data_IF_910094367892
#
_entry.id   IF_910094367892
#
_cell.length_a   1.000
_cell.length_b   1.000
_cell.length_c   1.000
_cell.angle_alpha   90.00
_cell.angle_beta   90.00
_cell.angle_gamma   90.00
#
_symmetry.space_group_name_H-M   'P 1'
#
loop_
_entity.id
_entity.type
_entity.pdbx_description
1 polymer ?
#
# COMPACT_ATOMS: atom_id res chain seq x y z
N UNK A 1 -25.04 54.85 -3.46
CA UNK A 1 -25.75 53.42 -3.18
C UNK A 1 -25.06 52.66 -4.43
N UNK A 2 -24.56 53.00 -5.55
CA UNK A 2 -23.97 52.16 -6.49
C UNK A 2 -22.33 51.38 -6.08
N UNK A 3 -21.98 52.27 -5.21
CA UNK A 3 -20.63 52.18 -4.79
C UNK A 3 -20.45 51.19 -3.45
N UNK A 4 -21.66 51.21 -2.50
CA UNK A 4 -21.75 50.63 -1.74
C UNK A 4 -22.33 48.70 -1.86
N UNK A 5 -22.69 49.04 -3.09
CA UNK A 5 -23.51 47.69 -3.75
C UNK A 5 -22.18 46.51 -4.14
N UNK A 6 -21.52 47.41 -4.88
CA UNK A 6 -20.71 46.64 -5.61
C UNK A 6 -19.16 46.23 -4.61
N UNK A 7 -19.43 47.17 -3.17
CA UNK A 7 -18.08 46.43 -2.68
C UNK A 7 -18.63 45.49 -1.47
N UNK A 8 -19.83 44.99 -1.15
CA UNK A 8 -20.70 44.26 -1.02
C UNK A 8 -20.36 43.36 -1.70
N UNK A 9 -20.51 43.16 -2.81
CA UNK A 9 -20.46 41.90 -4.08
C UNK A 9 -19.02 41.26 -4.19
N UNK A 10 -17.87 42.45 -4.30
CA UNK A 10 -16.43 42.03 -3.91
C UNK A 10 -16.22 41.02 -2.43
N UNK A 11 -16.65 41.49 -1.35
CA UNK A 11 -16.42 40.90 0.13
C UNK A 11 -17.04 39.14 -0.26
N UNK A 12 -18.20 39.20 -1.44
CA UNK A 12 -18.94 37.66 -1.00
C UNK A 12 -18.12 37.10 -2.12
N UNK A 13 -17.88 37.67 -3.40
CA UNK A 13 -17.27 36.77 -4.12
C UNK A 13 -15.90 36.29 -3.29
N UNK A 14 -15.21 36.81 -2.77
CA UNK A 14 -14.07 36.25 -1.71
C UNK A 14 -14.07 35.20 -0.46
N UNK A 15 -15.13 34.97 -0.45
CA UNK A 15 -15.81 33.83 0.33
C UNK A 15 -16.12 32.49 0.23
N UNK A 16 -16.30 32.47 -1.63
CA UNK A 16 -16.49 31.35 -2.23
C UNK A 16 -15.34 30.46 -2.60
N UNK A 17 -14.79 29.55 -2.35
CA UNK A 17 -14.43 28.43 -1.87
C UNK A 17 -13.87 27.78 -2.77
N UNK A 18 -12.25 27.94 -2.39
CA UNK A 18 -11.25 26.96 -2.47
C UNK A 18 -11.40 26.01 -1.07
N UNK A 19 -12.39 25.10 -1.05
CA UNK A 19 -12.71 24.20 -0.68
C UNK A 19 -11.94 23.08 -1.28
N UNK A 20 -10.70 23.12 -1.25
CA UNK A 20 -9.99 21.74 -1.28
C UNK A 20 -10.10 20.45 -0.57
N UNK A 21 -11.60 20.37 -0.99
CA UNK A 21 -11.54 18.96 -0.60
C UNK A 21 -10.31 18.01 -0.24
N UNK A 22 -9.61 17.58 0.13
CA UNK A 22 -8.91 16.63 0.61
C UNK A 22 -9.41 15.31 0.58
N UNK A 23 -10.18 15.01 -0.96
CA UNK A 23 -10.73 13.81 -1.05
C UNK A 23 -8.90 12.77 -0.10
N UNK A 24 -9.82 12.42 0.88
CA UNK A 24 -9.42 11.36 1.80
C UNK A 24 -8.78 10.16 0.80
N UNK A 25 -7.88 9.49 0.72
CA UNK A 25 -7.75 8.44 0.15
C UNK A 25 -8.69 7.17 0.31
N UNK A 26 -9.67 5.98 -0.28
CA UNK A 26 -10.18 5.34 0.27
C UNK A 26 -9.58 4.44 1.05
N UNK A 27 -10.04 3.92 2.00
CA UNK A 27 -9.48 2.73 2.79
C UNK A 27 -9.14 1.92 2.00
N UNK A 28 -8.20 1.33 2.54
CA UNK A 28 -7.75 -0.18 2.02
C UNK A 28 -8.61 -1.01 1.98
N UNK A 29 -9.12 -1.65 2.88
CA UNK A 29 -10.53 -2.93 3.34
C UNK A 29 -11.34 -2.32 1.84
N UNK A 30 -11.39 -1.18 1.36
CA UNK A 30 -12.31 -0.90 0.33
C UNK A 30 -11.92 -1.44 -1.02
N UNK A 31 -10.63 -1.11 -1.12
CA UNK A 31 -9.43 -1.21 -1.95
C UNK A 31 -9.24 -3.01 -2.98
N UNK A 32 -9.50 -3.54 -1.04
CA UNK A 32 -8.98 -5.19 -0.89
C UNK A 32 -10.21 -5.98 -1.79
N UNK A 33 -10.17 -6.82 -2.33
CA UNK A 33 -11.17 -7.77 -2.86
C UNK A 33 -12.14 -8.52 -1.66
N UNK A 34 -13.25 -8.93 -2.08
CA UNK A 34 -14.06 -9.41 -0.91
C UNK A 34 -13.68 -11.17 -1.11
N UNK A 35 -12.71 -11.61 -1.72
CA UNK A 35 -11.84 -12.66 -1.68
C UNK A 35 -10.99 -12.73 -1.10
N UNK A 36 -10.33 -11.44 -0.14
CA UNK A 36 -9.28 -11.50 0.86
C UNK A 36 -9.61 -12.59 2.20
N UNK A 37 -8.58 -13.31 2.24
CA UNK A 37 -8.38 -13.73 3.87
C UNK A 37 -7.73 -13.37 4.80
N UNK A 38 -7.04 -12.37 4.66
CA UNK A 38 -5.87 -12.42 6.11
C UNK A 38 -5.85 -10.64 5.34
N UNK A 39 -5.73 -9.71 6.79
CA UNK A 39 -5.88 -8.55 6.30
C UNK A 39 -5.29 -7.85 7.73
N UNK A 40 -4.39 -6.43 7.06
CA UNK A 40 -3.54 -5.97 8.41
C UNK A 40 -3.94 -4.72 8.16
N UNK A 41 -4.25 -3.79 8.72
CA UNK A 41 -4.11 -2.24 8.41
C UNK A 41 -3.72 -1.77 9.99
N UNK A 42 -2.90 -0.82 9.64
CA UNK A 42 -2.27 0.36 10.67
C UNK A 42 -2.41 1.79 10.11
N UNK A 43 -3.87 2.28 10.79
CA UNK A 43 -3.90 3.63 10.29
C UNK A 43 -3.15 4.72 10.16
N UNK A 44 -2.14 4.67 11.43
CA UNK A 44 -1.05 5.78 11.70
C UNK A 44 -0.24 4.48 12.02
N UNK A 45 1.01 4.35 11.18
CA UNK A 45 2.84 4.03 11.44
C UNK A 45 3.34 4.85 12.15
N UNK A 46 3.21 6.22 12.81
CA UNK A 46 3.78 6.89 14.14
C UNK A 46 3.68 6.43 15.13
N UNK A 47 1.98 7.07 14.98
CA UNK A 47 1.53 6.32 16.65
C UNK A 47 2.08 4.99 16.85
N UNK A 48 1.80 3.84 16.32
CA UNK A 48 2.39 2.62 16.59
C UNK A 48 3.33 2.41 16.91
N UNK A 49 4.57 2.79 16.14
CA UNK A 49 5.81 3.06 16.81
C UNK A 49 5.83 3.86 17.66
N UNK A 50 5.04 5.22 18.39
CA UNK A 50 6.02 5.33 19.64
C UNK A 50 4.63 4.61 20.57
N UNK A 51 3.64 3.97 20.62
CA UNK A 51 3.17 2.97 21.47
C UNK A 51 4.25 1.98 21.67
N UNK A 52 4.59 1.15 20.69
CA UNK A 52 5.22 0.06 20.81
C UNK A 52 6.58 0.35 21.36
N UNK A 53 7.56 1.37 21.20
CA UNK A 53 8.48 2.02 21.65
C UNK A 53 8.26 1.78 23.34
N UNK A 54 6.93 2.59 23.53
CA UNK A 54 7.02 2.36 25.30
C UNK A 54 6.47 1.33 25.76
N UNK A 55 6.30 0.29 25.60
CA UNK A 55 6.22 -1.41 25.92
C UNK A 55 7.86 -1.88 26.47
N UNK A 56 7.98 -2.11 27.31
CA UNK A 56 8.78 -3.01 27.93
C UNK A 56 9.43 -3.99 26.63
N UNK A 57 8.94 -4.29 25.69
CA UNK A 57 9.67 -5.29 24.80
C UNK A 57 10.35 -4.10 23.80
N UNK A 58 9.87 -3.24 23.33
CA UNK A 58 10.13 -2.03 22.41
C UNK A 58 11.15 -1.07 23.28
N UNK A 59 11.26 -1.35 24.38
CA UNK A 59 12.27 -0.43 25.17
C UNK A 59 13.29 -1.75 25.30
N UNK A 60 13.63 -2.99 25.33
CA UNK A 60 14.59 -4.18 25.09
C UNK A 60 14.92 -3.79 23.42
N UNK A 61 13.87 -3.95 22.49
CA UNK A 61 14.56 -3.65 21.07
C UNK A 61 15.09 -2.33 20.83
N UNK A 62 14.83 -1.43 21.46
CA UNK A 62 16.00 -0.30 21.13
C UNK A 62 16.94 -0.26 21.86
N UNK A 63 17.12 -1.09 22.75
CA UNK A 63 18.87 -1.02 23.63
C UNK A 63 20.02 -1.24 22.53
N UNK A 64 20.78 -0.62 22.52
CA UNK A 64 22.44 -0.25 21.86
C UNK A 64 22.65 -2.36 22.52
N UNK A 65 22.68 -2.76 23.35
CA UNK A 65 23.16 -4.20 23.90
C UNK A 65 22.43 -5.15 22.92
N UNK A 66 21.11 -4.73 23.00
CA UNK A 66 20.33 -5.58 22.03
C UNK A 66 20.81 -5.95 20.52
N UNK A 67 21.47 -4.74 20.16
CA UNK A 67 21.51 -4.32 18.37
C UNK A 67 21.92 -5.71 18.13
N UNK A 68 22.68 -6.33 18.17
CA UNK A 68 22.90 -7.76 17.24
C UNK A 68 22.08 -8.50 16.73
N UNK A 69 21.10 -8.76 18.10
CA UNK A 69 19.77 -9.59 18.36
C UNK A 69 19.15 -9.18 17.20
N UNK A 70 18.94 -7.73 17.89
CA UNK A 70 17.28 -7.38 16.82
C UNK A 70 17.40 -6.98 15.33
N UNK A 71 18.94 -7.13 15.04
CA UNK A 71 19.11 -7.10 13.49
C UNK A 71 19.20 -8.75 13.42
N UNK A 72 19.46 -9.35 13.78
CA UNK A 72 19.26 -11.33 13.25
C UNK A 72 17.83 -11.24 13.39
N UNK A 73 17.07 -11.23 14.05
CA UNK A 73 15.91 -11.30 14.16
C UNK A 73 14.75 -10.64 13.33
N UNK A 74 15.60 -9.62 12.97
CA UNK A 74 14.79 -8.60 11.88
C UNK A 74 14.66 -9.57 10.62
N UNK A 75 16.48 -9.93 10.30
CA UNK A 75 16.54 -10.50 9.37
C UNK A 75 16.07 -11.81 8.95
N UNK A 76 15.79 -12.67 9.79
CA UNK A 76 14.95 -14.07 9.78
C UNK A 76 13.76 -13.56 9.54
N UNK A 77 12.99 -12.11 10.12
CA UNK A 77 11.46 -12.45 9.96
C UNK A 77 11.74 -11.80 8.24
N UNK A 78 12.05 -10.80 7.89
CA UNK A 78 12.43 -10.62 6.35
C UNK A 78 12.67 -12.08 5.41
N UNK A 79 13.50 -12.99 5.89
CA UNK A 79 13.47 -14.22 5.13
C UNK A 79 12.40 -14.85 4.82
N UNK A 80 11.22 -15.34 6.72
CA UNK A 80 10.60 -15.85 6.51
C UNK A 80 9.53 -15.41 5.52
N UNK A 81 9.21 -14.16 5.94
CA UNK A 81 8.08 -13.36 4.96
C UNK A 81 8.32 -13.72 3.31
N UNK A 82 9.69 -13.20 2.78
CA UNK A 82 9.51 -13.65 2.01
C UNK A 82 9.51 -15.35 1.33
N UNK A 83 10.24 -16.15 1.92
CA UNK A 83 9.60 -17.71 1.54
C UNK A 83 7.91 -17.59 1.80
N UNK A 84 7.55 -17.17 2.70
CA UNK A 84 6.18 -17.28 2.82
C UNK A 84 5.09 -16.78 1.90
N UNK A 85 5.83 -16.20 0.99
CA UNK A 85 5.17 -15.38 -0.65
C UNK A 85 4.85 -14.09 -0.32
N UNK A 86 5.73 -13.40 0.65
CA UNK A 86 5.50 -12.08 0.10
C UNK A 86 6.82 -11.47 -0.57
N UNK A 87 6.30 -11.08 -1.50
CA UNK A 87 7.40 -11.36 -3.01
C UNK A 87 6.77 -9.84 -3.62
N UNK A 88 6.28 -8.89 -2.79
CA UNK A 88 6.10 -7.59 -3.23
C UNK A 88 7.15 -6.78 -3.88
N UNK A 89 8.24 -7.19 -3.08
CA UNK A 89 9.57 -6.18 -3.92
C UNK A 89 10.12 -4.43 -2.92
N UNK A 90 9.06 -4.79 -2.11
CA UNK A 90 9.09 -3.63 -0.64
C UNK A 90 8.98 -4.63 0.75
N UNK A 91 10.28 -3.70 1.35
CA UNK A 91 10.21 -4.05 2.86
C UNK A 91 9.12 -3.08 3.63
N UNK A 92 9.37 -3.36 5.11
CA UNK A 92 8.54 -2.42 5.72
C UNK A 92 9.40 -1.44 5.84
N UNK A 93 10.83 -1.47 6.04
CA UNK A 93 11.74 -0.25 6.18
C UNK A 93 11.70 0.89 5.02
N UNK A 94 11.25 -0.09 3.65
CA UNK A 94 11.48 1.01 2.31
C UNK A 94 10.38 1.70 2.52
N UNK A 95 9.37 1.62 3.40
CA UNK A 95 8.41 2.49 3.40
C UNK A 95 8.56 3.92 4.34
N UNK A 96 9.56 4.08 5.44
CA UNK A 96 9.83 4.87 6.33
C UNK A 96 9.83 5.99 5.67
N UNK A 97 9.07 6.98 5.95
CA UNK A 97 8.93 8.23 5.44
C UNK A 97 8.12 8.44 3.99
N UNK A 98 7.77 7.61 3.69
CA UNK A 98 6.93 7.33 2.38
C UNK A 98 5.34 7.48 2.88
N UNK A 99 5.04 6.69 4.01
CA UNK A 99 3.76 6.74 4.15
C UNK A 99 3.10 7.97 4.92
N UNK A 100 1.91 8.39 4.44
CA UNK A 100 1.32 9.50 4.79
C UNK A 100 -0.24 9.20 5.71
N UNK A 101 -0.17 8.08 6.07
CA UNK A 101 -1.50 7.37 6.30
C UNK A 101 -1.28 5.81 6.41
N UNK A 102 -2.65 5.33 6.37
CA UNK A 102 -2.55 3.84 6.24
C UNK A 102 -1.77 2.56 5.41
N UNK A 103 -1.37 2.14 6.41
CA UNK A 103 -0.62 0.87 5.64
C UNK A 103 -1.36 -0.37 5.85
N UNK A 104 -1.45 -0.96 4.59
CA UNK A 104 -2.24 -2.10 4.88
C UNK A 104 -1.64 -3.07 4.21
N UNK A 105 -2.28 -4.65 4.33
CA UNK A 105 -1.64 -5.59 3.56
C UNK A 105 -2.53 -6.34 3.87
N UNK A 106 -3.18 -7.23 2.50
CA UNK A 106 -3.78 -8.48 2.09
C UNK A 106 -3.43 -9.55 1.78
N UNK A 107 -4.12 -10.93 2.45
CA UNK A 107 -3.76 -11.72 1.64
C UNK A 107 -5.06 -12.37 0.68
N UNK A 108 -4.91 -12.96 -0.50
CA UNK A 108 -6.07 -12.42 -1.15
C UNK A 108 -6.17 -13.92 -2.11
N UNK A 109 -7.08 -14.68 -2.03
CA UNK A 109 -7.29 -15.97 -2.79
C UNK A 109 -8.45 -15.26 -4.00
N UNK A 110 -7.47 -14.81 -5.39
CA UNK A 110 -7.81 -15.05 -6.61
C UNK A 110 -9.12 -16.14 -6.67
N UNK A 111 -10.41 -15.15 -7.82
CA UNK A 111 -10.86 -16.24 -7.96
C UNK A 111 -11.61 -17.00 -7.06
N UNK A 112 -11.43 -16.86 -5.46
CA UNK A 112 -11.94 -17.69 -4.09
C UNK A 112 -11.11 -19.47 -4.63
N UNK A 113 -10.21 -19.37 -5.70
CA UNK A 113 -9.52 -20.54 -6.00
C UNK A 113 -8.50 -20.99 -5.15
N UNK A 114 -8.72 -22.09 -4.09
CA UNK A 114 -7.93 -22.26 -2.79
C UNK A 114 -5.91 -22.37 -3.60
N UNK A 115 -6.04 -22.50 -5.02
CA UNK A 115 -4.39 -22.88 -5.07
C UNK A 115 -4.20 -21.62 -5.61
N UNK A 116 -4.64 -20.37 -6.21
CA UNK A 116 -4.02 -19.10 -6.38
C UNK A 116 -4.08 -18.27 -4.98
N UNK A 117 -3.01 -17.47 -4.76
CA UNK A 117 -2.35 -16.91 -3.91
C UNK A 117 -2.12 -15.46 -4.28
N UNK A 118 -2.63 -14.35 -3.95
CA UNK A 118 -2.08 -13.11 -3.88
C UNK A 118 -1.79 -12.20 -2.77
N UNK A 119 -0.78 -11.50 -2.82
CA UNK A 119 -0.44 -10.47 -1.42
C UNK A 119 -0.61 -9.25 -2.25
N UNK A 120 -0.77 -8.29 -1.51
CA UNK A 120 -1.44 -6.84 -1.65
C UNK A 120 -1.09 -6.05 -0.30
N UNK A 121 -0.12 -5.12 -0.91
CA UNK A 121 0.47 -3.74 -0.48
C UNK A 121 0.06 -2.52 -0.56
N UNK A 122 -0.54 -2.49 0.16
CA UNK A 122 -1.20 -0.77 -0.35
C UNK A 122 -1.20 0.73 1.02
N UNK A 123 -0.62 1.59 0.50
CA UNK A 123 -0.23 2.33 1.53
C UNK A 123 -0.40 3.62 0.93
N UNK A 124 -1.24 4.22 1.72
CA UNK A 124 -1.55 5.80 1.54
C UNK A 124 -0.34 6.73 1.53
N UNK A 125 0.26 7.64 0.62
CA UNK A 125 1.33 8.39 0.60
C UNK A 125 0.75 9.87 0.52
N UNK A 126 -0.24 10.43 0.93
CA UNK A 126 -1.33 11.64 0.97
C UNK A 126 0.11 12.06 1.83
N UNK A 127 0.57 13.45 1.45
CA UNK A 127 1.70 14.29 1.37
C UNK A 127 3.09 14.24 0.90
N UNK A 128 3.39 12.53 0.81
CA UNK A 128 4.65 12.08 0.81
C UNK A 128 4.75 11.41 -0.96
N UNK A 129 4.12 12.26 -1.77
CA UNK A 129 4.42 11.94 -3.21
C UNK A 129 5.80 11.78 -3.87
N UNK A 130 6.62 12.82 -3.47
CA UNK A 130 7.78 12.54 -3.88
C UNK A 130 8.58 11.43 -3.81
N UNK A 131 8.21 11.05 -1.86
CA UNK A 131 9.32 9.79 -1.36
C UNK A 131 8.90 8.58 -2.21
N UNK A 132 7.48 8.63 -2.37
CA UNK A 132 6.82 7.39 -3.10
C UNK A 132 7.14 7.35 -4.55
N UNK A 133 7.50 8.31 -5.52
CA UNK A 133 8.13 8.52 -6.49
C UNK A 133 9.83 7.71 -6.67
N UNK A 134 10.46 8.61 -5.23
CA UNK A 134 11.81 7.82 -5.33
C UNK A 134 12.20 6.40 -4.62
N UNK A 135 11.34 5.97 -4.11
CA UNK A 135 10.93 4.87 -3.52
C UNK A 135 10.63 3.50 -5.13
N UNK A 136 9.70 4.54 -5.45
CA UNK A 136 9.35 3.48 -7.19
C UNK A 136 10.67 3.41 -8.03
N UNK A 137 11.69 4.44 -7.60
CA UNK A 137 13.10 4.95 -8.67
C UNK A 137 14.07 3.62 -7.83
N UNK A 138 14.02 3.37 -6.74
CA UNK A 138 14.73 2.67 -5.65
C UNK A 138 14.38 1.01 -6.12
N UNK A 139 13.12 0.43 -6.08
CA UNK A 139 12.75 -0.54 -6.66
C UNK A 139 13.25 -0.89 -8.23
N UNK A 140 13.17 0.34 -8.70
CA UNK A 140 13.07 -0.30 -10.42
C UNK A 140 14.54 -0.52 -10.40
N UNK A 141 15.82 0.11 -9.94
CA UNK A 141 16.85 -0.06 -10.18
C UNK A 141 17.31 -1.23 -9.26
N UNK A 142 16.49 -1.45 -7.83
CA UNK A 142 16.58 -3.01 -6.93
C UNK A 142 16.40 -4.48 -8.39
N UNK A 143 15.26 -3.96 -8.53
CA UNK A 143 14.93 -5.15 -9.31
C UNK A 143 15.67 -5.06 -10.89
N UNK A 144 16.35 -4.38 -11.28
CA UNK A 144 17.28 -4.47 -12.19
C UNK A 144 18.62 -5.21 -11.95
N UNK A 145 19.17 -4.64 -10.72
CA UNK A 145 20.28 -5.81 -10.08
C UNK A 145 20.24 -7.13 -10.09
N UNK A 146 18.69 -7.45 -9.62
CA UNK A 146 17.77 -8.69 -10.07
C UNK A 146 17.96 -9.33 -11.44
N UNK A 147 18.07 -8.76 -12.48
CA UNK A 147 17.88 -9.48 -13.40
C UNK A 147 16.48 -8.99 -13.92
N UNK A 148 14.96 -8.32 -13.35
CA UNK A 148 14.48 -8.47 -13.52
C UNK A 148 13.46 -7.90 -14.98
N UNK A 149 13.06 -8.93 -15.85
CA UNK A 149 12.03 -7.96 -16.72
C UNK A 149 11.12 -7.54 -16.53
N UNK A 150 11.01 -5.96 -16.85
CA UNK A 150 10.33 -4.78 -17.13
C UNK A 150 9.80 -4.76 -17.69
N UNK A 151 7.73 -4.60 -17.51
CA UNK A 151 7.30 -4.47 -18.55
C UNK A 151 5.65 -3.53 -18.19
N UNK A 152 5.39 -2.76 -18.52
CA UNK A 152 4.27 -1.84 -18.30
C UNK A 152 2.74 -2.43 -18.96
N UNK A 153 1.82 -2.45 -18.22
CA UNK A 153 0.90 -2.48 -18.40
C UNK A 153 -0.44 -1.51 -17.50
N UNK A 154 -1.60 -1.25 -18.37
CA UNK A 154 -2.54 -0.12 -17.38
C UNK A 154 -3.77 -1.12 -17.05
N UNK A 155 -4.40 -0.81 -16.41
CA UNK A 155 -5.85 -0.93 -16.23
C UNK A 155 -6.86 0.16 -15.27
N UNK A 156 -7.45 0.33 -15.53
CA UNK A 156 -8.81 1.41 -15.47
C UNK A 156 -8.30 2.61 -15.88
N UNK A 157 -6.88 3.47 -16.55
CA UNK A 157 -6.67 4.33 -16.94
C UNK A 157 -5.24 4.35 -15.64
N UNK A 158 -4.87 3.59 -14.59
CA UNK A 158 -3.91 3.40 -14.38
C UNK A 158 -2.45 2.86 -14.80
N UNK A 159 -1.40 3.43 -15.09
CA UNK A 159 -0.10 2.83 -15.21
C UNK A 159 0.16 1.95 -14.07
N UNK A 160 0.61 0.30 -14.71
CA UNK A 160 1.38 -0.41 -13.79
C UNK A 160 2.96 -0.56 -13.85
N UNK A 161 4.09 -0.71 -13.08
CA UNK A 161 4.89 -1.74 -13.80
C UNK A 161 4.82 -3.17 -13.46
N UNK A 162 5.14 -3.56 -14.33
CA UNK A 162 5.68 -5.31 -14.00
C UNK A 162 6.69 -5.74 -14.34
N UNK A 163 7.33 -6.34 -12.85
CA UNK A 163 8.40 -6.95 -12.62
C UNK A 163 8.38 -8.31 -12.39
N UNK A 164 9.34 -9.09 -13.46
CA UNK A 164 9.66 -10.56 -13.60
C UNK A 164 10.59 -11.19 -13.26
N UNK A 165 10.97 -11.48 -12.19
CA UNK A 165 12.26 -11.93 -12.15
C UNK A 165 12.70 -13.58 -12.64
N UNK A 166 13.90 -13.67 -13.30
CA UNK A 166 14.25 -14.94 -13.58
C UNK A 166 14.12 -16.47 -12.44
N UNK A 167 13.59 -17.56 -13.36
CA UNK A 167 13.31 -18.40 -12.19
C UNK A 167 14.60 -19.07 -11.68
N UNK A 168 14.84 -19.32 -10.54
CA UNK A 168 16.10 -19.59 -10.20
C UNK A 168 15.81 -21.56 -10.01
N UNK A 169 16.98 -22.13 -10.19
CA UNK A 169 16.93 -23.76 -10.61
C UNK A 169 15.67 -24.28 -9.22
N UNK A 170 15.04 -25.04 -9.75
CA UNK A 170 13.73 -25.82 -9.02
C UNK A 170 12.63 -25.22 -8.41
N UNK A 171 12.55 -23.85 -8.68
CA UNK A 171 11.36 -22.86 -9.11
C UNK A 171 10.56 -23.29 -10.15
N UNK A 172 9.24 -23.71 -9.98
CA UNK A 172 8.18 -24.29 -11.07
C UNK A 172 7.45 -22.78 -11.32
N UNK A 173 7.69 -21.73 -10.41
CA UNK A 173 6.44 -20.52 -10.92
C UNK A 173 7.62 -19.56 -10.93
N UNK A 174 7.17 -18.21 -11.87
CA UNK A 174 7.92 -17.31 -11.64
C UNK A 174 7.36 -16.10 -11.17
N UNK A 175 8.03 -15.18 -10.14
CA UNK A 175 7.98 -14.27 -9.61
C UNK A 175 8.11 -13.14 -9.81
N UNK A 176 6.68 -12.46 -9.90
CA UNK A 176 6.27 -11.03 -10.50
C UNK A 176 5.78 -10.48 -9.20
N UNK A 177 6.13 -8.91 -9.58
CA UNK A 177 6.05 -7.87 -8.61
C UNK A 177 5.32 -7.00 -9.25
N UNK A 178 4.15 -6.28 -8.81
CA UNK A 178 3.42 -5.33 -9.59
C UNK A 178 3.08 -4.39 -8.76
N UNK A 179 3.80 -2.94 -9.38
CA UNK A 179 3.73 -1.43 -8.85
C UNK A 179 2.81 -0.78 -9.43
N UNK A 180 2.30 0.28 -8.98
CA UNK A 180 1.75 1.31 -9.02
C UNK A 180 1.06 2.50 -8.17
N UNK A 181 1.20 3.59 -8.44
CA UNK A 181 0.63 5.16 -8.27
C UNK A 181 -0.01 5.80 -8.21
N UNK A 182 -1.02 5.71 -7.88
CA UNK A 182 -2.66 6.80 -8.52
C UNK A 182 -3.64 7.41 -7.21
N UNK A 183 -4.00 8.44 -7.14
CA UNK A 183 -4.81 9.31 -6.51
C UNK A 183 -3.98 8.78 -4.52
N UNK A 184 -2.65 9.21 -4.61
CA UNK A 184 -2.21 9.51 -3.01
C UNK A 184 -2.14 7.88 -2.48
N UNK A 185 -2.40 6.40 -3.52
CA UNK A 185 -2.01 5.07 -2.97
C UNK A 185 -1.23 4.74 -3.89
N UNK A 186 -0.22 4.50 -2.68
CA UNK A 186 1.36 3.27 -3.46
C UNK A 186 0.55 1.96 -3.48
N UNK A 187 0.07 0.61 -4.72
CA UNK A 187 -0.24 -0.21 -4.52
C UNK A 187 0.85 -1.26 -4.61
N UNK A 188 1.40 -2.37 -4.19
CA UNK A 188 2.45 -3.46 -4.57
C UNK A 188 1.92 -4.74 -4.43
N UNK A 189 1.87 -5.81 -5.17
CA UNK A 189 0.93 -7.04 -5.60
C UNK A 189 1.77 -7.85 -5.90
N UNK A 190 1.46 -9.03 -6.14
CA UNK A 190 2.43 -10.59 -6.79
C UNK A 190 1.62 -10.77 -8.06
N UNK A 191 -0.13 -10.59 -7.86
CA UNK A 191 -0.66 -11.41 -8.82
C UNK A 191 -1.59 -10.16 -9.74
N UNK A 192 -1.25 -10.40 -10.75
CA UNK A 192 -1.55 -9.32 -11.92
C UNK A 192 -3.08 -8.53 -11.82
N UNK A 193 -4.20 -9.72 -11.92
CA UNK A 193 -5.27 -9.28 -12.36
C UNK A 193 -6.29 -8.78 -11.11
N UNK A 194 -5.55 -9.16 -9.59
CA UNK A 194 -5.47 -8.71 -8.59
C UNK A 194 -5.24 -6.94 -8.29
N UNK A 195 -4.07 -6.63 -8.90
CA UNK A 195 -3.38 -5.36 -9.12
C UNK A 195 -4.24 -4.76 -10.12
N UNK A 196 -5.04 -5.13 -10.67
CA UNK A 196 -5.63 -4.25 -11.92
C UNK A 196 -7.49 -4.10 -11.33
N UNK A 197 -7.77 -5.19 -10.27
CA UNK A 197 -9.00 -5.38 -9.92
C UNK A 197 -8.89 -4.21 -9.14
N UNK A 198 -7.69 -3.94 -7.89
CA UNK A 198 -7.66 -2.91 -7.00
C UNK A 198 -7.16 -1.79 -7.81
N UNK A 199 -6.24 -1.33 -8.77
CA UNK A 199 -6.57 -0.47 -9.57
C UNK A 199 -7.81 0.42 -10.18
N UNK A 200 -8.77 -0.79 -10.69
CA UNK A 200 -10.21 -0.04 -10.50
C UNK A 200 -10.70 0.25 -9.57
N UNK A 201 -10.57 -0.02 -8.40
CA UNK A 201 -11.13 0.68 -7.37
C UNK A 201 -10.85 1.41 -7.50
N UNK A 202 -9.50 2.07 -7.33
CA UNK A 202 -8.93 3.36 -7.07
C UNK A 202 -9.46 4.37 -7.89
N UNK A 203 -9.31 3.72 -9.31
CA UNK A 203 -9.78 4.58 -10.53
C UNK A 203 -11.53 5.11 -10.09
N UNK A 204 -12.05 4.34 -8.76
CA UNK A 204 -13.39 4.53 -8.90
C UNK A 204 -14.33 3.85 -9.40
N UNK A 205 -13.65 3.05 -9.95
CA UNK A 205 -14.61 1.57 -11.05
C UNK A 205 -15.21 0.96 -9.98
N UNK A 206 -16.68 0.25 -10.36
CA UNK A 206 -16.75 -1.07 -9.71
C UNK A 206 -16.11 -2.47 -10.40
N UNK A 207 -15.77 -2.92 -8.98
CA UNK A 207 -14.52 -4.20 -9.70
C UNK A 207 -15.37 -5.44 -9.05
N UNK A 208 -16.50 -5.33 -7.99
CA UNK A 208 -17.66 -6.19 -7.51
C UNK A 208 -16.48 -6.42 -6.21
N UNK A 209 -17.35 -6.90 -5.42
CA UNK A 209 -17.50 -6.58 -3.85
C UNK A 209 -16.26 -6.81 -3.13
N UNK A 210 -16.20 -5.99 -1.96
CA UNK A 210 -14.48 -5.35 -1.60
C UNK A 210 -14.67 -6.18 -0.03
N UNK A 211 -13.92 -6.07 0.15
CA UNK A 211 -13.72 -6.76 2.21
C UNK A 211 -14.25 -6.18 3.36
N UNK A 212 -14.41 -4.98 2.67
CA UNK A 212 -15.63 -4.13 3.83
C UNK A 212 -16.91 -4.49 3.75
N UNK A 213 -17.24 -5.30 2.34
CA UNK A 213 -18.73 -6.11 2.56
C UNK A 213 -19.05 -7.02 3.15
N UNK A 214 -17.34 -7.74 3.70
CA UNK A 214 -17.59 -9.34 3.78
C UNK A 214 -18.11 -9.37 5.24
N UNK A 215 -19.42 -9.81 5.69
CA UNK A 215 -19.70 -10.13 6.91
C UNK A 215 -18.91 -10.41 8.12
N UNK A 216 -17.98 -10.99 7.94
CA UNK A 216 -16.54 -11.96 9.26
C UNK A 216 -15.91 -10.71 9.12
N UNK A 217 -15.59 -9.29 8.01
CA UNK A 217 -14.93 -8.80 8.52
C UNK A 217 -15.34 -7.50 9.17
N UNK A 218 -16.24 -7.25 8.56
CA UNK A 218 -17.22 -6.13 9.42
C UNK A 218 -17.32 -6.49 10.95
N UNK A 219 -17.86 -7.53 11.46
CA UNK A 219 -17.90 -8.13 12.77
C UNK A 219 -16.62 -7.86 13.86
N UNK A 220 -15.31 -8.66 13.18
CA UNK A 220 -14.19 -8.15 13.46
C UNK A 220 -13.79 -6.27 14.00
N UNK A 221 -14.11 -5.65 12.98
CA UNK A 221 -14.11 -4.33 13.11
C UNK A 221 -14.80 -3.41 14.17
N UNK A 222 -16.12 -4.70 14.88
CA UNK A 222 -16.64 -3.40 15.74
C UNK A 222 -16.14 -3.43 17.03
N UNK A 223 -15.16 -4.17 17.05
CA UNK A 223 -14.24 -4.74 18.93
C UNK A 223 -13.65 -3.32 19.20
#
# INVERSE_FOLDING_TARGET
MVRLFLSLCLSLAALLIVSSSAFAVQPADRLAPATTKGFLSVDDMDELRARFNQTQLGELMNDPVMKPFTDDLKQQLENKLTQAGMRIGLTVQDLEGVYGGEVAMAVIQPNNDEKLHAMAMIVDVTGHLPQANELLAKVDRNMQQRNASRSQVAAAGIPMTVYTLPRKRGETETRTSILFLAKDQLVACDHLDTAKEIAARVAGMAAGPTLSTVVAYTQSMKR
#
